data_IF_757702696130
#
_entry.id   IF_757702696130
#
_cell.length_a   1.000
_cell.length_b   1.000
_cell.length_c   1.000
_cell.angle_alpha   90.00
_cell.angle_beta   90.00
_cell.angle_gamma   90.00
#
_symmetry.space_group_name_H-M   'P 1'
#
loop_
_entity.id
_entity.type
_entity.pdbx_description
1 polymer ?
#
# COMPACT_ATOMS: atom_id res chain seq x y z
N UNK A 1 1.18 22.07 24.09
CA UNK A 1 2.21 22.07 22.86
C UNK A 1 1.11 20.60 21.92
N UNK A 2 0.54 20.55 21.35
CA UNK A 2 -0.06 19.24 20.36
C UNK A 2 1.77 19.09 19.81
N UNK A 3 1.54 17.62 19.22
CA UNK A 3 2.48 17.34 19.10
C UNK A 3 1.84 17.23 17.26
N UNK A 4 3.22 17.75 16.28
CA UNK A 4 3.17 17.62 15.03
C UNK A 4 3.80 16.68 14.65
N UNK A 5 3.34 15.80 13.52
CA UNK A 5 3.53 14.26 12.77
C UNK A 5 3.33 14.82 11.28
N UNK A 6 5.22 14.02 11.12
CA UNK A 6 5.06 14.24 9.54
C UNK A 6 4.75 12.88 8.88
N UNK A 7 4.01 12.49 8.32
CA UNK A 7 4.39 11.53 7.07
C UNK A 7 4.94 11.42 5.72
N UNK A 8 5.79 10.46 5.20
CA UNK A 8 5.83 10.89 3.77
C UNK A 8 5.14 9.76 3.19
N UNK A 9 4.50 9.86 2.06
CA UNK A 9 4.16 9.06 0.98
C UNK A 9 4.65 8.67 -0.05
N UNK A 10 5.91 8.19 0.16
CA UNK A 10 6.41 8.13 -1.64
C UNK A 10 6.33 7.21 -2.28
N UNK A 11 5.64 7.61 -3.34
CA UNK A 11 5.01 6.83 -4.37
C UNK A 11 6.54 6.19 -5.55
N UNK A 12 7.50 6.74 -5.39
CA UNK A 12 8.36 5.88 -6.15
C UNK A 12 9.92 6.29 -5.28
N UNK A 13 10.47 4.90 -4.89
CA UNK A 13 11.79 5.08 -4.57
C UNK A 13 12.56 4.96 -5.72
N UNK A 14 13.47 5.72 -6.66
CA UNK A 14 14.41 5.61 -7.47
C UNK A 14 14.70 3.79 -7.35
N UNK A 15 14.60 2.80 -8.70
CA UNK A 15 15.15 1.42 -8.76
C UNK A 15 13.73 0.47 -8.03
N UNK A 16 12.46 0.75 -7.92
CA UNK A 16 11.93 0.02 -6.99
C UNK A 16 10.73 -0.54 -7.94
N UNK A 17 10.84 -0.50 -8.64
CA UNK A 17 9.65 -1.09 -10.17
C UNK A 17 10.07 -2.32 -10.32
N UNK A 18 11.90 -3.34 -9.80
CA UNK A 18 12.15 -4.28 -9.92
C UNK A 18 11.84 -5.31 -8.72
N UNK A 19 11.67 -4.57 -7.68
CA UNK A 19 11.51 -4.89 -6.11
C UNK A 19 9.99 -5.60 -5.51
N UNK A 20 9.32 -5.78 -6.56
CA UNK A 20 7.96 -6.04 -5.93
C UNK A 20 6.82 -5.17 -4.82
N UNK A 21 7.36 -4.17 -4.41
CA UNK A 21 6.38 -3.37 -3.71
C UNK A 21 4.98 -3.36 -3.98
N UNK A 22 4.44 -3.45 -2.80
CA UNK A 22 2.83 -2.94 -3.59
C UNK A 22 2.21 -1.74 -2.82
N UNK A 23 2.09 -0.40 -3.48
CA UNK A 23 2.26 0.56 -3.55
C UNK A 23 0.60 1.05 -2.81
N UNK A 24 -0.08 0.18 -3.38
CA UNK A 24 -1.83 0.40 -3.16
C UNK A 24 -1.90 0.24 -1.60
N UNK A 25 -1.43 -0.64 -1.05
CA UNK A 25 -1.63 -1.51 0.20
C UNK A 25 -1.07 -0.22 1.24
N UNK A 26 0.71 0.43 0.79
CA UNK A 26 1.29 1.13 1.83
C UNK A 26 0.15 2.79 1.77
N UNK A 27 -0.15 2.87 0.42
CA UNK A 27 -1.57 4.34 0.64
C UNK A 27 -2.59 3.93 1.17
N UNK A 28 -3.20 3.52 1.42
CA UNK A 28 -4.41 2.70 2.27
C UNK A 28 -4.22 2.77 3.72
N UNK A 29 -3.38 2.40 3.72
CA UNK A 29 -2.61 1.98 5.39
C UNK A 29 -2.10 3.43 5.83
N UNK A 30 -1.45 4.25 5.09
CA UNK A 30 -1.45 5.48 5.34
C UNK A 30 -2.16 6.51 5.50
N UNK A 31 -3.07 6.82 4.67
CA UNK A 31 -4.49 7.36 4.93
C UNK A 31 -5.27 6.86 6.27
N UNK A 32 -5.54 5.57 6.33
CA UNK A 32 -6.24 5.51 7.29
C UNK A 32 -5.97 5.92 8.66
N UNK A 33 -4.17 5.55 9.18
CA UNK A 33 -3.77 6.09 9.89
C UNK A 33 -3.40 7.71 9.92
N UNK A 34 -3.46 8.21 8.87
CA UNK A 34 -3.80 9.28 8.77
C UNK A 34 -4.47 10.03 9.53
N UNK A 35 -5.74 9.88 8.89
CA UNK A 35 -7.04 9.85 9.58
C UNK A 35 -7.45 9.62 11.02
N UNK A 36 -7.12 8.18 11.35
CA UNK A 36 -7.22 8.46 13.15
C UNK A 36 -6.24 9.03 13.66
N UNK A 37 -5.57 9.46 13.42
CA UNK A 37 -4.04 10.40 14.04
C UNK A 37 -4.92 11.61 14.34
N UNK A 38 -5.67 12.36 13.31
CA UNK A 38 -6.22 13.32 13.13
C UNK A 38 -7.64 13.48 13.94
N UNK A 39 -8.40 12.60 13.91
CA UNK A 39 -9.53 12.20 14.75
C UNK A 39 -9.28 12.25 16.28
N UNK A 40 -7.61 11.41 16.29
CA UNK A 40 -7.31 11.42 17.85
C UNK A 40 -6.68 12.64 18.16
N UNK A 41 -7.18 14.03 17.72
CA UNK A 41 -6.45 15.17 17.37
C UNK A 41 -4.90 15.72 17.37
N UNK A 42 -4.31 14.78 16.57
CA UNK A 42 -3.05 14.98 15.65
C UNK A 42 -2.77 15.93 14.85
N UNK A 43 -2.31 16.97 14.68
CA UNK A 43 -1.76 17.39 13.28
C UNK A 43 -0.93 16.43 12.83
N UNK A 44 -1.06 16.03 11.38
CA UNK A 44 -0.82 15.44 10.50
C UNK A 44 -0.34 16.10 9.29
N UNK A 45 0.81 15.66 8.41
CA UNK A 45 1.38 16.77 7.75
C UNK A 45 1.64 15.22 6.08
N UNK A 46 0.91 15.36 5.46
CA UNK A 46 1.10 14.39 4.43
C UNK A 46 2.55 14.93 3.64
N UNK A 47 3.81 14.10 2.94
CA UNK A 47 4.53 14.51 1.79
C UNK A 47 4.62 13.81 0.94
N UNK A 48 4.34 14.07 -0.35
CA UNK A 48 4.36 13.55 -1.19
C UNK A 48 5.28 14.12 -2.39
N UNK A 49 6.01 12.86 -3.50
CA UNK A 49 7.40 13.24 -4.63
C UNK A 49 6.44 13.74 -5.46
N UNK A 50 5.25 13.01 -6.08
CA UNK A 50 4.42 12.81 -7.21
C UNK A 50 3.47 12.10 -7.02
N UNK A 51 2.03 12.28 -7.60
CA UNK A 51 0.87 11.33 -7.41
C UNK A 51 0.52 10.58 -6.33
N UNK A 52 0.10 11.45 -5.26
CA UNK A 52 -0.24 11.52 -3.79
C UNK A 52 -0.59 9.88 -3.84
N UNK A 53 -1.78 9.51 -5.01
CA UNK A 53 -2.67 8.55 -4.92
C UNK A 53 -2.42 7.23 -5.76
N UNK A 54 -0.67 7.58 -6.01
CA UNK A 54 -0.77 6.75 -6.95
C UNK A 54 -0.23 5.14 -6.01
N UNK A 55 -0.68 3.69 -6.15
CA UNK A 55 -0.81 3.33 -8.24
C UNK A 55 -2.26 3.94 -8.42
N UNK A 56 -2.90 4.47 -7.35
CA UNK A 56 -4.44 4.60 -8.26
C UNK A 56 -4.73 5.43 -9.37
N UNK A 57 -4.52 5.66 -10.65
CA UNK A 57 -4.83 6.51 -11.92
C UNK A 57 -5.39 6.91 -11.45
N UNK A 58 -5.73 8.49 -10.61
CA UNK A 58 -6.79 9.30 -10.35
C UNK A 58 -6.81 10.93 -11.86
N UNK A 59 -7.37 10.98 -12.06
CA UNK A 59 -7.45 11.88 -13.23
C UNK A 59 -6.75 13.39 -12.14
N UNK A 60 -5.99 13.87 -12.96
CA UNK A 60 -5.63 15.50 -12.38
C UNK A 60 -6.98 16.32 -11.97
N UNK A 61 -7.51 16.13 -12.74
CA UNK A 61 -8.96 16.98 -12.31
C UNK A 61 -10.12 16.60 -11.19
N UNK A 62 -9.52 15.00 -11.07
CA UNK A 62 -10.36 14.72 -9.80
C UNK A 62 -9.24 14.62 -8.52
N UNK A 63 -7.91 14.83 -8.58
CA UNK A 63 -6.79 14.22 -7.60
C UNK A 63 -7.28 15.79 -6.51
N UNK A 64 -7.40 16.89 -7.22
CA UNK A 64 -7.76 17.83 -6.15
C UNK A 64 -9.07 17.80 -5.18
N UNK A 65 -9.79 17.20 -5.77
CA UNK A 65 -11.08 16.70 -5.12
C UNK A 65 -10.66 15.92 -3.96
N UNK A 66 -9.48 14.78 -4.18
CA UNK A 66 -9.10 14.31 -2.77
C UNK A 66 -8.46 14.84 -1.84
N UNK A 67 -7.47 15.87 -2.52
CA UNK A 67 -6.67 16.87 -1.78
C UNK A 67 -7.49 17.66 -1.21
N UNK A 68 -8.34 18.54 -1.03
CA UNK A 68 -9.36 19.11 -0.57
C UNK A 68 -10.24 17.86 0.65
N UNK A 69 -10.26 17.03 0.07
CA UNK A 69 -11.16 16.47 1.28
C UNK A 69 -10.41 15.67 2.80
N UNK A 70 -8.88 15.52 2.42
CA UNK A 70 -7.95 15.79 3.08
C UNK A 70 -8.11 16.90 4.04
N UNK A 71 -7.31 17.88 3.48
CA UNK A 71 -7.38 19.26 4.01
C UNK A 71 -8.43 19.34 5.14
N UNK A 72 -9.81 19.41 4.60
CA UNK A 72 -11.27 19.29 5.30
C UNK A 72 -11.62 18.69 6.29
N UNK A 73 -10.18 17.47 6.39
CA UNK A 73 -10.45 16.65 7.75
C UNK A 73 -9.36 17.41 9.06
N UNK A 74 -8.47 18.00 8.31
CA UNK A 74 -7.14 18.40 8.85
C UNK A 74 -6.18 17.80 8.87
N UNK A 75 -6.15 17.19 7.76
CA UNK A 75 -4.61 16.82 6.93
C UNK A 75 -4.02 17.73 6.45
N UNK A 76 -2.72 18.17 6.38
CA UNK A 76 -1.91 19.07 5.60
C UNK A 76 -1.49 18.07 4.11
N UNK A 77 -1.52 18.80 3.56
CA UNK A 77 -0.86 17.88 2.06
C UNK A 77 0.00 18.69 1.47
N UNK A 78 1.47 18.49 1.32
CA UNK A 78 2.46 18.84 0.67
C UNK A 78 2.76 18.02 -0.79
N UNK A 79 2.66 18.24 -1.67
CA UNK A 79 2.74 17.59 -2.89
C UNK A 79 4.40 18.16 -3.64
N UNK A 80 4.90 17.38 -4.75
CA UNK A 80 5.76 17.56 -5.15
C UNK A 80 7.02 17.86 -4.73
N UNK A 81 7.22 17.68 -3.54
CA UNK A 81 8.35 17.46 -2.50
C UNK A 81 8.84 15.63 -1.94
N UNK A 82 10.41 15.74 -1.50
CA UNK A 82 10.99 14.68 -0.57
C UNK A 82 11.44 15.26 0.27
N UNK A 83 11.17 14.47 1.65
CA UNK A 83 11.81 14.30 2.52
C UNK A 83 13.95 14.27 2.22
N UNK A 84 14.36 15.54 2.71
CA UNK A 84 15.75 15.50 1.91
C UNK A 84 16.43 15.08 3.27
N UNK A 85 15.99 15.70 4.75
CA UNK A 85 16.95 14.85 6.45
C UNK A 85 15.87 14.99 7.64
N UNK A 86 16.48 14.46 8.26
CA UNK A 86 15.65 14.26 9.73
C UNK A 86 16.57 14.68 10.55
N UNK A 87 16.05 15.42 11.36
CA UNK A 87 17.20 15.72 12.79
C UNK A 87 16.41 15.20 13.65
N UNK A 88 16.70 14.43 14.18
CA UNK A 88 16.74 13.84 16.06
C UNK A 88 16.70 15.16 17.46
N UNK A 89 15.37 14.66 17.91
CA UNK A 89 15.76 15.24 18.96
C UNK A 89 16.65 14.77 20.73
N UNK A 90 16.93 15.75 21.50
CA UNK A 90 18.04 15.37 22.11
C UNK A 90 17.63 14.40 22.88
N UNK A 91 16.37 13.43 22.91
CA UNK A 91 16.80 12.01 23.43
C UNK A 91 16.52 11.12 22.89
N UNK A 92 16.74 11.31 21.06
CA UNK A 92 17.19 10.34 20.38
C UNK A 92 16.07 9.36 19.76
N UNK A 93 15.00 9.51 20.40
CA UNK A 93 13.92 8.60 19.94
C UNK A 93 12.41 9.40 18.88
N UNK A 94 13.01 10.36 19.32
CA UNK A 94 11.65 11.15 18.64
C UNK A 94 12.37 12.52 17.36
N UNK A 95 11.77 12.45 16.19
CA UNK A 95 11.75 13.57 15.26
C UNK A 95 11.72 14.91 15.68
N UNK A 96 12.67 15.89 15.71
CA UNK A 96 12.54 17.26 16.07
C UNK A 96 12.02 18.29 14.82
N UNK A 97 12.80 17.81 13.24
CA UNK A 97 12.66 18.91 12.19
C UNK A 97 12.96 17.70 11.13
N UNK A 98 12.13 18.12 10.19
CA UNK A 98 12.03 17.49 9.02
C UNK A 98 12.45 18.77 7.94
N UNK A 99 13.97 18.38 7.07
CA UNK A 99 13.86 19.32 5.71
C UNK A 99 13.70 18.65 4.59
N UNK A 100 12.86 19.29 4.19
CA UNK A 100 12.21 19.35 2.60
C UNK A 100 13.28 19.55 1.73
N UNK A 101 13.34 18.86 0.19
CA UNK A 101 14.28 19.14 -1.12
C UNK A 101 14.44 20.45 -1.25
N UNK A 102 13.51 21.21 -1.22
CA UNK A 102 13.33 22.84 -1.11
C UNK A 102 13.73 23.66 -0.05
N UNK A 103 14.39 22.96 0.91
CA UNK A 103 14.84 23.85 2.18
C UNK A 103 13.48 24.34 3.10
N UNK A 104 12.47 23.64 2.93
CA UNK A 104 11.49 23.92 3.80
C UNK A 104 11.27 23.32 4.85
N UNK A 105 11.35 23.41 6.35
CA UNK A 105 11.50 23.17 7.79
C UNK A 105 10.08 23.04 8.38
N UNK A 106 9.97 21.25 8.34
CA UNK A 106 8.58 21.33 9.36
C UNK A 106 9.13 20.83 10.67
N UNK A 107 8.18 21.33 12.00
CA UNK A 107 8.39 20.57 12.98
C UNK A 107 7.83 19.18 13.20
N UNK A 108 8.71 17.89 13.45
CA UNK A 108 7.74 16.77 13.95
C UNK A 108 8.38 15.98 15.04
N UNK A 109 7.15 15.23 15.41
CA UNK A 109 7.46 14.66 16.84
C UNK A 109 7.89 13.09 15.96
N UNK A 110 7.15 12.81 15.12
CA UNK A 110 7.15 11.83 14.73
C UNK A 110 7.32 11.74 13.29
N UNK A 111 7.65 10.93 12.15
CA UNK A 111 8.47 10.21 11.05
C UNK A 111 7.86 9.04 10.34
N UNK A 112 6.95 9.29 9.53
CA UNK A 112 6.24 6.96 9.26
C UNK A 112 6.71 7.55 7.55
N UNK A 113 7.01 6.04 7.26
CA UNK A 113 7.41 6.60 5.84
C UNK A 113 6.35 5.01 4.98
N UNK A 114 5.51 5.27 4.26
CA UNK A 114 5.01 4.63 3.82
C UNK A 114 5.28 4.29 2.10
N UNK A 115 6.45 3.25 1.97
CA UNK A 115 6.78 2.99 0.55
C UNK A 115 6.39 1.92 -0.08
N UNK A 116 5.44 0.95 0.55
CA UNK A 116 5.06 -0.15 0.36
C UNK A 116 5.44 -1.50 0.97
N UNK A 117 4.30 -2.72 0.74
CA UNK A 117 5.13 -4.15 1.46
C UNK A 117 6.08 -4.92 0.04
N UNK A 118 6.88 -6.02 0.45
CA UNK A 118 7.32 -7.02 0.01
C UNK A 118 6.82 -7.88 0.20
N UNK A 119 6.32 -8.86 -0.21
CA UNK A 119 6.22 -10.47 0.21
C UNK A 119 7.67 -11.00 0.89
N UNK A 120 7.69 -11.58 1.92
CA UNK A 120 8.55 -12.31 2.92
C UNK A 120 8.65 -13.85 2.23
N UNK A 121 9.51 -14.10 1.25
CA UNK A 121 9.65 -15.34 0.84
C UNK A 121 10.52 -16.54 1.09
N UNK A 122 11.39 -15.89 2.19
CA UNK A 122 12.98 -16.53 2.40
C UNK A 122 13.03 -17.78 3.16
N UNK A 123 10.94 -18.55 3.39
CA UNK A 123 10.85 -19.39 3.56
C UNK A 123 10.53 -20.64 2.31
N UNK A 124 10.75 -19.81 1.66
CA UNK A 124 10.34 -20.63 0.47
C UNK A 124 11.52 -21.14 -0.32
N UNK A 125 12.62 -20.96 0.10
CA UNK A 125 13.88 -21.02 -0.63
C UNK A 125 14.19 -22.50 -0.62
N UNK A 126 14.45 -23.69 -1.43
CA UNK A 126 14.45 -24.99 -1.70
C UNK A 126 13.59 -25.49 -1.71
N UNK A 127 11.86 -25.16 -1.93
CA UNK A 127 10.80 -25.96 -2.01
C UNK A 127 10.39 -26.18 -3.09
N UNK A 128 11.43 -26.11 -4.16
CA UNK A 128 11.19 -26.07 -5.45
C UNK A 128 9.82 -25.85 -5.93
N UNK A 129 9.73 -24.23 -6.33
CA UNK A 129 8.81 -23.38 -6.17
C UNK A 129 9.53 -21.94 -6.86
N UNK A 130 8.51 -21.44 -7.97
CA UNK A 130 8.80 -20.78 -9.02
C UNK A 130 8.83 -18.83 -7.93
N UNK A 131 9.91 -18.39 -8.08
CA UNK A 131 9.52 -16.87 -7.78
C UNK A 131 9.77 -15.63 -8.46
N UNK A 132 8.87 -14.81 -8.51
CA UNK A 132 9.65 -13.46 -9.22
C UNK A 132 9.69 -12.65 -8.34
N UNK A 133 8.61 -11.31 -7.90
CA UNK A 133 8.49 -10.87 -6.85
C UNK A 133 7.36 -11.24 -5.85
N UNK A 134 6.57 -12.35 -6.22
CA UNK A 134 5.80 -13.07 -5.44
C UNK A 134 6.15 -14.59 -5.54
N UNK A 135 5.35 -15.45 -5.00
CA UNK A 135 4.96 -17.24 -5.80
C UNK A 135 4.70 -17.05 -6.50
N UNK A 136 4.63 -17.83 -7.99
CA UNK A 136 4.30 -18.23 -8.87
C UNK A 136 2.93 -18.75 -8.90
N UNK A 137 1.82 -19.18 -9.24
CA UNK A 137 0.78 -19.86 -9.14
C UNK A 137 0.08 -19.58 -10.20
N UNK A 138 -0.37 -20.69 -10.85
CA UNK A 138 -1.80 -20.61 -11.60
C UNK A 138 -3.38 -20.24 -11.27
N UNK A 139 -3.84 -19.83 -12.07
CA UNK A 139 -5.54 -19.07 -11.79
C UNK A 139 -6.07 -20.21 -10.87
N UNK A 140 -5.61 -21.93 -10.25
CA UNK A 140 -6.38 -22.52 -9.31
C UNK A 140 -5.26 -22.48 -7.97
N UNK A 141 -4.71 -21.49 -7.97
CA UNK A 141 -3.46 -20.98 -6.75
C UNK A 141 -2.38 -22.15 -6.63
N UNK A 142 -2.02 -22.86 -7.45
CA UNK A 142 -0.94 -24.06 -7.73
C UNK A 142 0.27 -23.56 -7.92
N UNK A 143 1.48 -23.94 -7.20
CA UNK A 143 2.58 -23.63 -7.78
C UNK A 143 3.22 -23.81 -8.50
N UNK A 144 4.16 -24.50 -9.29
CA UNK A 144 5.11 -25.02 -10.03
C UNK A 144 5.29 -26.41 -9.50
N UNK A 145 5.07 -26.63 -8.16
CA UNK A 145 5.35 -27.57 -6.91
C UNK A 145 3.62 -28.50 -6.75
N UNK A 146 3.54 -29.47 -7.40
CA UNK A 146 2.34 -29.89 -7.52
C UNK A 146 1.54 -29.93 -5.81
N UNK A 147 2.40 -29.99 -4.74
CA UNK A 147 2.32 -30.10 -3.62
C UNK A 147 1.65 -29.05 -2.84
N UNK A 148 1.92 -27.90 -3.15
CA UNK A 148 2.17 -26.37 -2.77
C UNK A 148 1.10 -25.55 -3.16
N UNK A 149 0.33 -25.03 -2.37
CA UNK A 149 -1.03 -23.81 -3.14
C UNK A 149 -0.08 -22.74 -2.27
N UNK A 150 -0.53 -21.44 -3.26
CA UNK A 150 0.00 -20.24 -1.86
C UNK A 150 -1.14 -19.36 -2.12
N UNK A 151 -1.55 -18.51 -1.70
CA UNK A 151 -2.98 -17.78 -1.52
C UNK A 151 -2.54 -16.22 -0.78
N UNK A 152 -3.28 -15.23 -0.90
CA UNK A 152 -3.02 -13.74 -0.90
C UNK A 152 -1.74 -13.24 -1.19
N UNK A 153 -0.95 -11.87 -0.57
CA UNK A 153 -0.33 -11.03 -1.01
C UNK A 153 1.03 -11.96 -1.51
N UNK A 154 1.03 -12.92 -0.98
CA UNK A 154 2.58 -13.76 -1.53
C UNK A 154 2.95 -14.04 -2.65
N UNK A 155 1.44 -14.19 -3.49
CA UNK A 155 1.66 -14.84 -4.38
C UNK A 155 1.17 -13.97 -5.54
N UNK A 156 1.61 -14.42 -6.99
CA UNK A 156 1.21 -13.80 -8.05
C UNK A 156 0.66 -14.81 -8.82
N UNK A 157 -0.45 -14.44 -9.77
CA UNK A 157 -1.45 -15.19 -10.16
C UNK A 157 -1.30 -14.77 -11.65
N UNK A 158 -1.10 -15.82 -12.36
CA UNK A 158 -0.85 -15.84 -13.85
C UNK A 158 -2.43 -14.96 -14.56
N UNK A 159 -2.02 -14.28 -15.43
CA UNK A 159 -3.77 -13.69 -16.11
C UNK A 159 -3.15 -13.62 -17.74
N UNK A 160 -3.88 -15.24 -18.26
CA UNK A 160 -4.24 -15.22 -19.35
C UNK A 160 -4.48 -14.24 -20.84
N UNK A 161 -5.33 -13.03 -19.80
CA UNK A 161 -5.71 -12.43 -20.86
C UNK A 161 -4.47 -11.08 -21.07
N UNK A 162 -3.68 -11.29 -20.15
CA UNK A 162 -2.33 -9.89 -20.07
C UNK A 162 -1.11 -10.53 -20.41
N UNK A 163 -1.05 -11.68 -20.72
CA UNK A 163 -0.17 -12.50 -20.27
C UNK A 163 1.30 -12.29 -19.63
N UNK A 164 0.92 -12.24 -18.57
CA UNK A 164 1.87 -11.90 -17.23
C UNK A 164 1.40 -12.15 -15.67
N UNK A 165 2.15 -12.45 -15.16
CA UNK A 165 1.87 -13.08 -13.21
C UNK A 165 1.28 -11.18 -12.61
N UNK A 166 0.42 -11.23 -12.08
CA UNK A 166 -0.02 -10.07 -11.46
C UNK A 166 -0.29 -10.56 -9.94
N UNK A 167 -0.30 -9.73 -9.37
CA UNK A 167 -0.60 -9.36 -7.60
C UNK A 167 -1.53 -8.88 -7.43
N UNK A 168 -2.71 -9.22 -6.42
CA UNK A 168 -4.08 -8.94 -6.05
C UNK A 168 -4.34 -8.65 -4.60
N UNK A 169 -4.93 -7.69 -4.30
CA UNK A 169 -4.72 -7.23 -2.86
C UNK A 169 -6.26 -7.22 -2.37
N UNK A 170 -6.28 -6.85 -1.19
CA UNK A 170 -7.62 -6.72 -0.49
C UNK A 170 -8.15 -7.75 0.07
N UNK A 171 -8.86 -7.48 0.97
CA UNK A 171 -9.82 -8.48 1.85
C UNK A 171 -10.14 -9.40 1.30
N UNK A 172 -11.39 -8.70 0.55
CA UNK A 172 -12.37 -9.94 -0.73
C UNK A 172 -11.49 -10.90 -1.61
N UNK A 173 -9.87 -9.97 -1.65
CA UNK A 173 -9.27 -11.04 -3.00
C UNK A 173 -8.60 -12.14 -2.39
N UNK A 174 -8.21 -12.04 -1.11
CA UNK A 174 -7.35 -12.85 0.20
C UNK A 174 -8.41 -13.97 0.03
N UNK A 175 -9.16 -13.74 1.09
CA UNK A 175 -10.68 -14.61 1.20
C UNK A 175 -10.76 -15.33 0.23
N UNK A 176 -11.31 -14.89 -1.18
CA UNK A 176 -11.45 -15.86 -2.01
C UNK A 176 -10.56 -16.68 -2.48
N UNK A 177 -9.32 -16.10 -2.97
CA UNK A 177 -8.00 -17.17 -2.99
C UNK A 177 -7.32 -18.22 -1.46
N UNK A 178 -7.77 -17.90 -0.29
CA UNK A 178 -7.43 -18.88 0.41
C UNK A 178 -8.56 -19.75 0.37
N UNK A 179 -10.20 -19.66 0.01
CA UNK A 179 -10.72 -20.62 -0.12
C UNK A 179 -11.22 -21.41 -1.44
N UNK A 180 -10.38 -20.86 -2.52
CA UNK A 180 -9.91 -21.77 -3.84
C UNK A 180 -9.04 -22.52 -3.45
N UNK A 181 -7.49 -21.86 -2.72
CA UNK A 181 -6.97 -22.79 -2.27
C UNK A 181 -7.07 -24.25 -1.96
N UNK A 182 -7.69 -23.54 -0.38
CA UNK A 182 -8.49 -24.38 0.13
C UNK A 182 -9.11 -25.60 -0.78
N UNK A 183 -10.37 -25.47 -1.32
CA UNK A 183 -10.88 -26.39 -2.23
C UNK A 183 -9.80 -27.19 -2.93
N UNK A 184 -8.75 -26.82 -3.46
CA UNK A 184 -7.87 -27.45 -4.68
C UNK A 184 -7.13 -28.13 -4.18
N UNK A 185 -6.78 -27.81 -2.71
CA UNK A 185 -6.09 -29.00 -2.11
C UNK A 185 -6.52 -29.95 -0.83
N UNK A 186 -7.90 -30.14 -1.47
CA UNK A 186 -8.24 -31.24 -1.15
C UNK A 186 -9.04 -31.69 -2.42
N UNK A 187 -8.51 -31.63 -3.57
CA UNK A 187 -9.19 -32.28 -4.95
C UNK A 187 -10.02 -30.85 -5.97
N UNK A 188 -10.03 -30.33 -5.57
CA UNK A 188 -11.38 -29.48 -5.78
C UNK A 188 -10.45 -28.77 -7.57
N UNK A 189 -11.39 -28.29 -8.59
CA UNK A 189 -11.01 -27.38 -9.78
C UNK A 189 -11.01 -26.40 -9.86
N UNK A 190 -11.69 -25.48 -9.02
CA UNK A 190 -11.72 -24.00 -8.70
C UNK A 190 -10.97 -23.02 -9.24
N UNK A 191 -10.96 -22.41 -10.29
CA UNK A 191 -9.85 -21.04 -10.87
C UNK A 191 -10.57 -19.94 -9.99
N UNK A 192 -9.34 -18.82 -10.13
CA UNK A 192 -9.82 -17.32 -9.97
C UNK A 192 -10.23 -17.02 -11.06
N UNK A 193 -11.41 -16.62 -11.33
CA UNK A 193 -11.79 -16.09 -12.46
C UNK A 193 -12.18 -14.25 -13.19
N UNK A 194 -12.20 -13.68 -11.48
CA UNK A 194 -12.44 -12.54 -11.11
C UNK A 194 -12.08 -11.94 -9.91
N UNK A 195 -11.40 -10.72 -10.09
CA UNK A 195 -10.46 -9.91 -9.32
C UNK A 195 -11.39 -8.66 -8.98
N UNK A 196 -11.43 -7.96 -8.08
CA UNK A 196 -11.51 -6.89 -6.90
C UNK A 196 -10.72 -5.89 -7.29
N UNK A 197 -11.03 -4.69 -8.25
CA UNK A 197 -9.66 -3.69 -8.48
C UNK A 197 -10.13 -2.85 -6.83
N UNK A 198 -8.90 -2.18 -6.35
CA UNK A 198 -8.58 -1.52 -5.71
C UNK A 198 -8.78 0.04 -5.96
N UNK A 199 -10.18 0.55 -5.13
CA UNK A 199 -10.64 1.75 -5.37
C UNK A 199 -10.76 2.78 -4.47
N UNK A 200 -10.36 4.08 -4.67
CA UNK A 200 -10.36 5.13 -3.73
C UNK A 200 -11.78 5.62 -3.98
N UNK A 201 -12.24 5.99 -2.63
CA UNK A 201 -13.40 6.75 -2.98
C UNK A 201 -13.70 7.58 -1.44
N UNK A 202 -14.27 8.99 -1.97
CA UNK A 202 -15.01 9.54 -0.40
C UNK A 202 -15.82 9.15 0.48
N UNK A 203 -15.51 8.58 1.44
CA UNK A 203 -16.77 8.37 2.47
C UNK A 203 -18.14 9.65 2.85
N UNK A 204 -18.81 8.97 3.17
CA UNK A 204 -19.75 10.14 4.42
C UNK A 204 -19.12 10.75 5.47
N UNK A 205 -17.94 10.45 5.85
CA UNK A 205 -16.96 11.10 6.50
C UNK A 205 -16.40 12.12 5.84
N UNK A 206 -16.55 12.41 4.85
CA UNK A 206 -15.11 13.16 4.01
C UNK A 206 -13.88 12.76 3.99
N UNK A 207 -13.57 11.50 4.58
CA UNK A 207 -12.46 10.58 4.41
C UNK A 207 -12.29 9.86 2.99
N UNK A 208 -10.67 9.74 2.76
CA UNK A 208 -10.55 8.92 1.78
C UNK A 208 -10.48 7.44 2.00
N UNK A 209 -11.27 6.44 1.69
CA UNK A 209 -11.32 5.01 1.80
C UNK A 209 -10.45 4.63 0.83
N UNK A 210 -10.49 3.19 1.05
CA UNK A 210 -10.70 2.39 -0.32
C UNK A 210 -11.40 0.71 0.37
N UNK A 211 -11.80 0.30 -1.42
CA UNK A 211 -12.34 -1.02 -1.26
C UNK A 211 -11.08 -1.81 -0.94
N UNK A 212 -10.02 -1.53 -0.59
CA UNK A 212 -8.87 -2.80 -0.27
C UNK A 212 -9.49 -3.36 1.02
N UNK A 213 -10.14 -2.54 1.90
CA UNK A 213 -10.41 -2.81 3.61
C UNK A 213 -12.49 -3.67 3.77
N UNK A 214 -12.83 -3.90 1.96
CA UNK A 214 -14.10 -4.46 2.16
C UNK A 214 -13.91 -5.60 2.60
N UNK A 215 -14.68 -6.13 3.59
CA UNK A 215 -15.17 -7.40 3.97
C UNK A 215 -16.24 -8.30 3.54
N UNK A 216 -16.76 -7.59 2.51
CA UNK A 216 -18.56 -8.19 1.82
C UNK A 216 -18.01 -8.17 0.44
#
# INVERSE_FOLDING_TARGET
RKARRVYSLASRLPGTNRLGFQPSMALSEGLDLAHTLVRGGREVIVVASEHLFWPHQIPREESGRYIDALERVGIEVILDHKIASIEKGAKGMRARRVTLDNNHELNADVVMAFYGLMPSLGFMHGAGVDIERGLLVSPQLQTGNEHIWAAGDVCQIWSPEENHYRFYYGWKNVKMMGRIAAINMTGGDEAVDTFKEDRLFINEQDEIDSTFWEYE
#
